data_IF_223940074407
#
_entry.id   IF_223940074407
#
_cell.length_a   1.000
_cell.length_b   1.000
_cell.length_c   1.000
_cell.angle_alpha   90.00
_cell.angle_beta   90.00
_cell.angle_gamma   90.00
#
_symmetry.space_group_name_H-M   'P 1'
#
loop_
_entity.id
_entity.type
_entity.pdbx_description
1 polymer ?
#
# COMPACT_ATOMS: atom_id res chain seq x y z
N UNK A 1 -28.38 24.85 26.24
CA UNK A 1 -28.64 23.99 24.93
C UNK A 1 -27.32 24.39 24.04
N UNK A 2 -25.93 24.19 23.98
CA UNK A 2 -24.63 24.17 23.30
C UNK A 2 -25.15 23.44 21.69
N UNK A 3 -25.26 24.86 20.94
CA UNK A 3 -25.27 24.59 19.58
C UNK A 3 -23.85 24.35 19.56
N UNK A 4 -23.53 23.04 19.15
CA UNK A 4 -22.27 22.55 18.50
C UNK A 4 -21.91 22.77 17.32
N UNK A 5 -20.86 23.28 17.20
CA UNK A 5 -20.51 24.02 15.57
C UNK A 5 -20.53 22.91 14.72
N UNK A 6 -21.51 23.20 13.87
CA UNK A 6 -20.89 21.73 12.72
C UNK A 6 -19.60 22.80 12.10
N UNK A 7 -18.79 21.75 12.26
CA UNK A 7 -17.76 22.05 11.68
C UNK A 7 -17.79 21.77 9.77
N UNK A 8 -17.36 22.59 8.95
CA UNK A 8 -17.88 22.15 7.59
C UNK A 8 -17.12 20.70 7.55
N UNK A 9 -18.15 20.23 7.18
CA UNK A 9 -17.80 18.64 6.63
C UNK A 9 -16.86 18.95 5.34
N UNK A 10 -15.92 18.19 5.55
CA UNK A 10 -14.71 18.00 4.52
C UNK A 10 -15.13 17.10 3.73
N UNK A 11 -16.18 18.08 2.94
CA UNK A 11 -17.15 17.27 2.18
C UNK A 11 -16.33 16.19 0.98
N UNK A 12 -16.37 14.89 1.47
CA UNK A 12 -15.59 13.49 1.29
C UNK A 12 -15.91 13.56 -0.38
N UNK A 13 -15.22 14.47 -1.13
CA UNK A 13 -15.38 14.45 -2.51
C UNK A 13 -14.29 13.59 -3.15
N UNK A 14 -14.18 13.16 -4.48
CA UNK A 14 -13.32 12.33 -5.09
C UNK A 14 -11.81 13.14 -5.58
N UNK A 15 -11.04 12.75 -5.74
CA UNK A 15 -10.20 13.41 -5.84
C UNK A 15 -9.92 13.91 -6.82
N UNK A 16 -9.89 15.45 -6.58
CA UNK A 16 -9.72 16.53 -8.34
C UNK A 16 -8.75 16.02 -9.33
N UNK A 17 -7.60 15.10 -9.37
CA UNK A 17 -6.57 15.18 -10.11
C UNK A 17 -7.69 13.78 -10.69
N UNK A 18 -8.50 12.86 -10.26
CA UNK A 18 -9.02 11.72 -10.79
C UNK A 18 -9.88 12.19 -11.84
N UNK A 19 -10.96 13.24 -11.12
CA UNK A 19 -11.99 14.07 -12.35
C UNK A 19 -11.34 14.20 -13.20
N UNK A 20 -10.57 15.18 -12.77
CA UNK A 20 -9.37 15.80 -14.13
C UNK A 20 -9.17 15.33 -15.10
N UNK A 21 -8.55 13.86 -14.53
CA UNK A 21 -8.00 12.67 -15.95
C UNK A 21 -9.33 12.39 -16.67
N UNK A 22 -10.60 12.02 -15.74
CA UNK A 22 -11.21 11.41 -16.49
C UNK A 22 -11.69 12.30 -17.57
N UNK A 23 -11.82 14.01 -17.38
CA UNK A 23 -12.77 14.66 -18.39
C UNK A 23 -11.88 14.90 -19.28
N UNK A 24 -10.78 14.62 -19.11
CA UNK A 24 -9.53 14.98 -20.32
C UNK A 24 -9.71 13.32 -21.54
N UNK A 25 -9.94 11.99 -21.07
CA UNK A 25 -10.03 11.28 -21.44
C UNK A 25 -11.35 11.27 -22.34
N UNK A 26 -12.19 11.89 -21.58
CA UNK A 26 -13.85 11.99 -22.56
C UNK A 26 -13.88 13.28 -23.66
N UNK A 27 -12.89 14.20 -23.04
CA UNK A 27 -13.03 15.47 -24.13
C UNK A 27 -11.50 16.16 -24.31
N UNK A 28 -10.52 15.03 -24.83
CA UNK A 28 -9.18 15.32 -25.29
C UNK A 28 -9.01 16.84 -25.65
N UNK A 29 -9.91 17.95 -26.37
CA UNK A 29 -9.97 18.83 -27.16
C UNK A 29 -10.39 20.05 -26.37
N UNK A 30 -11.14 19.42 -25.44
CA UNK A 30 -12.02 20.74 -25.18
C UNK A 30 -10.98 21.70 -23.80
N UNK A 31 -11.64 22.66 -23.32
CA UNK A 31 -11.57 23.56 -22.32
C UNK A 31 -12.55 23.63 -21.47
N UNK A 32 -12.35 22.85 -20.64
CA UNK A 32 -13.41 22.96 -19.34
C UNK A 32 -13.26 23.55 -18.29
N UNK A 33 -14.00 24.52 -18.02
CA UNK A 33 -14.03 25.87 -16.80
C UNK A 33 -13.43 25.45 -15.52
N UNK A 34 -13.32 26.16 -14.64
CA UNK A 34 -12.92 25.48 -13.21
C UNK A 34 -14.11 25.57 -12.53
N UNK A 35 -15.24 26.13 -12.67
CA UNK A 35 -16.22 26.01 -12.12
C UNK A 35 -17.27 24.79 -12.35
N UNK A 36 -16.71 24.63 -13.84
CA UNK A 36 -18.00 23.47 -14.15
C UNK A 36 -16.88 21.85 -13.63
N UNK A 37 -15.74 21.98 -13.53
CA UNK A 37 -15.17 21.05 -12.70
C UNK A 37 -15.68 20.74 -11.28
N UNK A 38 -15.96 21.85 -10.58
CA UNK A 38 -16.55 22.14 -9.27
C UNK A 38 -17.58 21.17 -9.46
N UNK A 39 -18.43 21.50 -10.39
CA UNK A 39 -20.01 21.39 -10.24
C UNK A 39 -19.87 19.86 -10.66
N UNK A 40 -18.98 19.03 -11.61
CA UNK A 40 -18.86 17.86 -12.19
C UNK A 40 -18.57 17.32 -10.62
N UNK A 41 -17.71 17.50 -9.41
CA UNK A 41 -17.05 16.61 -8.54
C UNK A 41 -18.08 16.77 -7.55
N UNK A 42 -18.90 17.71 -7.67
CA UNK A 42 -20.36 17.52 -6.93
C UNK A 42 -21.27 17.15 -7.16
N UNK A 43 -21.48 16.53 -8.19
CA UNK A 43 -22.53 15.76 -8.96
C UNK A 43 -22.16 14.55 -8.94
N UNK A 44 -20.83 14.14 -8.60
CA UNK A 44 -20.52 12.79 -8.43
C UNK A 44 -20.30 12.77 -7.12
N UNK A 45 -20.53 13.11 -5.75
CA UNK A 45 -20.49 13.25 -4.76
C UNK A 45 -22.37 13.12 -4.68
N UNK A 46 -22.95 13.43 -5.11
CA UNK A 46 -24.66 13.73 -5.19
C UNK A 46 -24.91 12.24 -5.57
N UNK A 47 -24.30 11.59 -6.69
CA UNK A 47 -24.94 10.90 -7.33
C UNK A 47 -24.30 9.47 -6.64
N UNK A 48 -23.59 9.36 -5.90
CA UNK A 48 -23.10 8.76 -5.01
C UNK A 48 -24.02 8.42 -3.90
N UNK A 49 -24.45 9.93 -3.11
CA UNK A 49 -25.31 9.63 -1.99
C UNK A 49 -27.02 9.26 -2.89
N UNK A 50 -27.16 9.84 -4.38
CA UNK A 50 -28.95 9.09 -4.76
C UNK A 50 -28.51 7.75 -4.91
N UNK A 51 -27.77 6.77 -5.23
CA UNK A 51 -27.47 5.97 -5.32
C UNK A 51 -27.56 5.13 -4.01
N UNK A 52 -26.83 5.38 -3.52
CA UNK A 52 -26.83 4.79 -1.75
C UNK A 52 -28.14 4.84 -1.00
N UNK A 53 -28.80 5.61 -1.79
CA UNK A 53 -29.81 6.22 -0.66
C UNK A 53 -31.07 5.03 -1.33
N UNK A 54 -31.06 4.95 -2.60
CA UNK A 54 -31.89 3.95 -3.44
C UNK A 54 -31.47 2.88 -2.93
N UNK A 55 -30.42 2.43 -2.77
CA UNK A 55 -29.89 0.80 -2.24
C UNK A 55 -30.32 0.34 -1.11
N UNK A 56 -30.28 1.57 -0.12
CA UNK A 56 -30.88 1.38 1.35
C UNK A 56 -32.16 0.89 1.41
N UNK A 57 -32.76 1.53 0.78
CA UNK A 57 -34.30 1.69 0.34
C UNK A 57 -34.66 0.07 0.30
N UNK A 58 -34.20 -0.40 -0.80
CA UNK A 58 -34.63 -1.69 -1.64
C UNK A 58 -33.92 -2.69 -0.45
N UNK A 59 -32.51 -2.52 -0.12
CA UNK A 59 -32.33 -3.03 0.78
C UNK A 59 -33.63 -3.61 2.45
N UNK A 60 -33.56 -2.63 2.68
CA UNK A 60 -34.72 -1.97 3.67
C UNK A 60 -36.48 -2.74 3.46
N UNK A 61 -36.55 -2.81 2.23
CA UNK A 61 -37.88 -3.13 1.74
C UNK A 61 -37.30 -5.24 1.76
N UNK A 62 -36.66 -5.39 1.59
CA UNK A 62 -35.91 -6.32 1.18
C UNK A 62 -35.57 -7.75 2.71
N UNK A 63 -35.50 -6.83 3.84
CA UNK A 63 -35.67 -7.04 5.26
C UNK A 63 -34.22 -7.44 5.60
N UNK A 64 -33.36 -6.84 5.02
CA UNK A 64 -31.81 -7.15 5.27
C UNK A 64 -30.98 -6.00 5.46
N UNK A 65 -29.88 -6.35 6.33
CA UNK A 65 -29.28 -5.55 7.19
C UNK A 65 -28.09 -5.03 6.91
N UNK A 66 -27.78 -5.63 5.40
CA UNK A 66 -26.34 -4.93 4.60
C UNK A 66 -26.88 -4.94 3.07
N UNK A 67 -26.56 -3.40 3.28
CA UNK A 67 -26.43 -3.05 1.52
C UNK A 67 -25.70 -4.37 0.78
N UNK A 68 -26.27 -5.07 -0.14
CA UNK A 68 -25.57 -6.03 -1.31
C UNK A 68 -25.37 -5.45 -2.54
N UNK A 69 -24.52 -6.21 -3.41
CA UNK A 69 -24.27 -5.73 -5.21
C UNK A 69 -25.97 -5.62 -5.60
N UNK A 70 -26.58 -6.44 -5.57
CA UNK A 70 -27.86 -6.88 -5.66
C UNK A 70 -29.00 -5.52 -5.86
N UNK A 71 -28.83 -5.20 -4.53
CA UNK A 71 -29.34 -3.77 -4.11
C UNK A 71 -29.04 -2.32 -5.05
N UNK A 72 -27.42 -2.57 -5.31
CA UNK A 72 -27.12 -1.28 -5.81
C UNK A 72 -27.52 -1.63 -7.86
N UNK A 73 -27.30 -2.90 -8.46
CA UNK A 73 -28.14 -3.08 -9.64
C UNK A 73 -29.70 -2.86 -9.87
N UNK A 74 -30.53 -3.33 -8.75
CA UNK A 74 -31.34 -2.60 -8.47
C UNK A 74 -32.07 -1.69 -8.29
N UNK A 75 -31.09 -0.64 -8.02
CA UNK A 75 -31.16 1.07 -7.42
C UNK A 75 -30.76 1.44 -9.23
N UNK A 76 -29.45 0.93 -9.73
CA UNK A 76 -29.80 1.48 -11.18
C UNK A 76 -30.79 1.39 -11.87
N UNK A 77 -31.31 0.12 -12.13
CA UNK A 77 -32.35 0.26 -13.25
C UNK A 77 -33.60 0.99 -12.50
N UNK A 78 -33.91 0.88 -10.97
CA UNK A 78 -35.26 2.09 -10.71
C UNK A 78 -35.06 3.17 -10.86
N UNK A 79 -33.69 3.75 -10.80
CA UNK A 79 -33.18 5.16 -11.20
C UNK A 79 -33.21 5.92 -12.66
N UNK A 80 -33.14 4.39 -13.35
CA UNK A 80 -33.15 4.65 -14.76
C UNK A 80 -31.75 4.76 -15.19
N UNK A 81 -30.72 4.29 -15.15
CA UNK A 81 -29.46 4.04 -15.08
C UNK A 81 -29.00 2.73 -15.81
N UNK A 82 -30.30 1.24 -16.13
CA UNK A 82 -30.18 0.57 -16.32
C UNK A 82 -29.35 0.53 -17.95
N UNK A 83 -28.44 1.07 -18.30
CA UNK A 83 -27.57 1.24 -19.22
C UNK A 83 -26.17 1.02 -18.65
N UNK A 84 -26.11 1.08 -17.04
CA UNK A 84 -25.18 1.38 -16.25
C UNK A 84 -24.99 -0.61 -15.85
N UNK A 85 -26.12 -0.97 -16.35
CA UNK A 85 -25.97 -2.48 -14.86
C UNK A 85 -24.63 -3.51 -15.54
N UNK A 86 -24.92 -3.68 -16.84
CA UNK A 86 -23.76 -4.18 -17.52
C UNK A 86 -22.22 -4.67 -17.18
N UNK A 87 -21.99 -2.85 -16.89
CA UNK A 87 -20.46 -2.41 -16.66
C UNK A 87 -20.63 -3.03 -15.25
N UNK A 88 -21.21 -2.60 -13.97
CA UNK A 88 -21.59 -3.04 -13.04
C UNK A 88 -21.24 -4.24 -12.51
N UNK A 89 -22.06 -5.00 -13.18
CA UNK A 89 -22.08 -6.62 -13.33
C UNK A 89 -20.76 -6.95 -13.73
N UNK A 90 -20.06 -6.71 -14.27
CA UNK A 90 -18.36 -6.86 -14.97
C UNK A 90 -17.56 -6.59 -14.05
N UNK A 91 -17.89 -5.38 -13.23
CA UNK A 91 -16.85 -5.26 -12.05
C UNK A 91 -17.03 -6.23 -10.92
N UNK A 92 -18.08 -6.52 -10.65
CA UNK A 92 -18.93 -6.74 -9.48
C UNK A 92 -18.08 -8.90 -9.76
N UNK A 93 -18.56 -8.98 -10.80
CA UNK A 93 -17.45 -10.44 -11.22
C UNK A 93 -16.00 -10.46 -11.08
N UNK A 94 -15.17 -9.56 -11.32
CA UNK A 94 -13.87 -9.44 -10.98
C UNK A 94 -13.33 -9.14 -9.95
N UNK A 95 -14.19 -8.17 -8.71
CA UNK A 95 -14.73 -7.95 -7.27
C UNK A 95 -14.23 -9.83 -6.62
N UNK A 96 -15.11 -10.41 -7.43
CA UNK A 96 -15.49 -11.89 -6.90
C UNK A 96 -14.42 -12.58 -7.41
N UNK A 97 -13.53 -12.40 -8.28
CA UNK A 97 -12.40 -13.25 -8.32
C UNK A 97 -11.53 -12.58 -7.95
N UNK A 98 -11.24 -11.45 -7.64
CA UNK A 98 -10.19 -11.10 -6.64
C UNK A 98 -10.31 -11.76 -5.28
N UNK A 99 -11.75 -11.28 -4.62
CA UNK A 99 -11.82 -11.48 -3.33
C UNK A 99 -11.34 -13.55 -3.23
N UNK A 100 -11.82 -14.25 -4.01
CA UNK A 100 -11.50 -15.94 -4.06
C UNK A 100 -10.45 -16.16 -4.32
N UNK A 101 -9.50 -15.15 -5.16
CA UNK A 101 -7.92 -15.09 -5.19
C UNK A 101 -7.42 -14.88 -3.64
N UNK A 102 -7.84 -14.15 -3.19
CA UNK A 102 -6.83 -14.02 -1.80
C UNK A 102 -7.47 -14.67 -0.96
N UNK A 103 -9.20 -15.35 -0.81
CA UNK A 103 -9.59 -16.65 -0.43
C UNK A 103 -8.39 -17.46 0.07
N UNK A 104 -8.02 -18.01 -1.36
CA UNK A 104 -7.36 -19.19 -1.69
C UNK A 104 -5.79 -18.95 -1.12
N UNK A 105 -5.21 -17.82 -1.26
CA UNK A 105 -3.73 -17.52 -0.99
C UNK A 105 -4.13 -17.60 0.63
N UNK A 106 -4.88 -17.50 1.10
CA UNK A 106 -4.81 -17.44 2.83
C UNK A 106 -5.25 -19.11 3.57
N UNK A 107 -6.07 -19.18 2.71
CA UNK A 107 -6.64 -21.12 2.95
C UNK A 107 -4.89 -21.82 2.49
N UNK A 108 -4.75 -21.40 1.77
CA UNK A 108 -2.85 -22.36 0.94
C UNK A 108 -1.75 -21.72 2.34
N UNK A 109 -1.61 -20.62 3.11
CA UNK A 109 -0.99 -20.04 3.89
C UNK A 109 -0.86 -21.01 5.32
N UNK A 110 -2.21 -21.22 5.21
CA UNK A 110 -2.86 -21.87 6.55
C UNK A 110 -2.56 -23.52 6.51
N UNK A 111 -2.62 -24.12 5.15
CA UNK A 111 -2.66 -25.47 4.97
C UNK A 111 -1.09 -25.50 4.24
N UNK A 112 -0.09 -24.83 4.57
CA UNK A 112 1.36 -25.61 4.02
C UNK A 112 1.64 -26.99 3.73
N UNK A 113 0.78 -27.84 5.05
CA UNK A 113 1.44 -29.40 5.34
C UNK A 113 2.82 -29.01 5.68
N UNK A 114 3.40 -28.38 6.02
CA UNK A 114 4.83 -27.72 7.18
C UNK A 114 4.12 -28.19 8.32
N UNK A 115 4.95 -28.58 9.05
CA UNK A 115 3.94 -28.23 10.69
C UNK A 115 4.87 -27.05 11.19
N UNK A 116 3.98 -26.04 11.87
CA UNK A 116 4.29 -24.87 12.63
C UNK A 116 6.11 -25.18 13.04
N UNK A 117 6.37 -26.31 14.27
CA UNK A 117 7.49 -26.52 14.57
C UNK A 117 8.72 -26.54 13.68
N UNK A 118 8.33 -27.18 12.27
CA UNK A 118 9.54 -27.30 11.20
C UNK A 118 9.90 -26.08 10.86
N UNK A 119 8.91 -24.99 10.50
CA UNK A 119 8.88 -23.56 10.06
C UNK A 119 10.05 -22.77 10.63
N UNK A 120 9.28 -22.66 12.50
CA UNK A 120 10.12 -22.35 13.14
C UNK A 120 11.44 -22.86 13.20
N UNK A 121 11.49 -24.25 13.44
CA UNK A 121 13.14 -24.33 12.67
C UNK A 121 14.32 -23.95 11.91
N UNK A 122 13.35 -24.11 10.94
CA UNK A 122 13.97 -23.22 9.76
C UNK A 122 14.30 -21.97 10.01
N UNK A 123 13.47 -21.61 10.28
CA UNK A 123 13.53 -19.87 10.48
C UNK A 123 14.89 -19.10 11.53
N UNK A 124 14.99 -20.45 12.80
CA UNK A 124 15.91 -19.99 13.84
C UNK A 124 17.20 -20.32 13.20
N UNK A 125 17.23 -21.83 12.50
CA UNK A 125 18.68 -22.01 11.63
C UNK A 125 19.19 -21.14 10.46
N UNK A 126 18.07 -20.11 9.96
CA UNK A 126 18.65 -19.13 8.93
C UNK A 126 18.90 -18.21 10.19
N UNK A 127 18.44 -17.80 11.00
CA UNK A 127 18.46 -16.44 11.79
C UNK A 127 20.17 -16.57 12.68
N UNK A 128 20.63 -18.23 13.12
CA UNK A 128 21.44 -18.60 13.23
C UNK A 128 22.82 -18.33 12.51
N UNK A 129 22.18 -18.83 11.27
CA UNK A 129 23.52 -18.50 10.28
C UNK A 129 23.69 -17.20 10.06
N UNK A 130 22.78 -16.36 9.82
CA UNK A 130 22.82 -14.78 9.29
C UNK A 130 23.82 -14.45 10.88
N UNK A 131 23.92 -14.95 11.74
CA UNK A 131 24.38 -13.88 12.99
C UNK A 131 25.79 -14.68 13.20
N UNK A 132 26.33 -16.27 12.44
CA UNK A 132 27.43 -16.81 12.40
C UNK A 132 27.80 -15.91 11.07
N UNK A 133 27.46 -15.68 10.19
CA UNK A 133 28.30 -14.76 8.99
C UNK A 133 28.50 -13.55 8.97
N UNK A 134 27.76 -12.84 10.24
CA UNK A 134 28.17 -11.11 10.94
C UNK A 134 28.87 -11.20 11.83
N UNK A 135 29.52 -12.31 12.71
CA UNK A 135 30.21 -12.45 13.51
C UNK A 135 31.63 -12.84 13.08
N UNK A 136 31.79 -13.57 11.78
CA UNK A 136 32.65 -14.11 10.70
C UNK A 136 33.31 -12.56 10.22
N UNK A 137 32.30 -11.78 9.84
CA UNK A 137 32.92 -10.84 9.08
C UNK A 137 33.22 -9.55 9.68
N UNK A 138 32.90 -9.36 10.69
CA UNK A 138 32.96 -8.44 12.23
C UNK A 138 34.82 -8.75 12.81
N UNK A 139 34.37 -10.31 12.91
CA UNK A 139 36.03 -10.76 12.97
C UNK A 139 37.57 -10.73 11.97
N UNK A 140 36.82 -10.63 10.94
CA UNK A 140 37.43 -10.22 9.92
C UNK A 140 38.14 -9.34 9.86
N UNK A 141 36.93 -8.08 9.79
CA UNK A 141 37.32 -6.82 9.64
C UNK A 141 38.73 -6.40 11.11
N UNK A 142 37.95 -6.57 12.32
CA UNK A 142 39.13 -6.76 13.31
C UNK A 142 40.10 -7.20 13.40
N UNK A 143 40.76 -8.25 12.76
CA UNK A 143 41.98 -8.81 12.47
C UNK A 143 42.67 -8.06 11.40
N UNK A 144 42.11 -7.86 10.38
CA UNK A 144 42.52 -6.43 9.15
C UNK A 144 42.94 -5.44 10.31
N UNK A 145 42.18 -5.21 10.42
CA UNK A 145 42.32 -3.70 11.51
C UNK A 145 43.28 -4.16 12.41
N UNK A 146 43.86 -4.67 13.11
CA UNK A 146 44.97 -4.96 14.07
C UNK A 146 46.22 -5.35 13.41
N UNK A 147 45.97 -6.19 11.89
CA UNK A 147 47.24 -6.30 11.31
C UNK A 147 47.68 -4.85 10.65
N UNK A 148 46.81 -3.84 10.09
CA UNK A 148 47.02 -2.44 9.43
C UNK A 148 47.60 -1.62 10.62
N UNK A 149 47.60 -1.92 11.76
CA UNK A 149 47.99 -0.73 12.90
C UNK A 149 49.16 -1.36 13.68
N UNK A 150 49.43 -2.92 13.60
CA UNK A 150 50.32 -3.18 13.64
C UNK A 150 51.83 -3.20 12.81
N UNK A 151 51.54 -2.79 11.44
CA UNK A 151 52.44 -2.75 10.14
C UNK A 151 52.53 -1.05 10.62
N UNK A 152 51.23 -0.27 10.67
CA UNK A 152 51.77 1.12 10.90
C UNK A 152 52.60 1.33 11.94
N UNK A 153 52.88 0.60 13.13
CA UNK A 153 53.54 0.79 14.21
C UNK A 153 55.10 0.71 13.80
N UNK A 154 55.16 -0.56 13.14
CA UNK A 154 56.75 -0.99 12.37
C UNK A 154 57.18 0.29 11.46
N UNK A 155 56.64 0.49 10.53
CA UNK A 155 57.07 1.65 9.73
C UNK A 155 57.20 2.97 10.40
N UNK A 156 56.57 3.11 11.56
CA UNK A 156 56.89 4.28 12.72
C UNK A 156 58.34 4.19 13.51
N UNK A 157 58.27 2.64 13.36
CA UNK A 157 59.87 2.47 14.12
C UNK A 157 60.75 2.47 13.43
N UNK A 158 61.04 2.14 11.98
CA UNK A 158 61.84 1.96 11.31
C UNK A 158 61.92 3.63 10.78
N UNK A 159 61.08 4.35 10.47
CA UNK A 159 61.62 5.85 10.43
C UNK A 159 61.92 6.64 11.08
N UNK A 160 62.17 6.37 13.09
CA UNK A 160 62.40 6.78 13.91
C UNK A 160 64.18 6.11 13.88
N UNK A 161 64.04 4.89 13.42
CA UNK A 161 65.52 4.28 13.33
C UNK A 161 66.39 5.01 12.14
N UNK A 162 65.50 5.12 10.94
CA UNK A 162 66.10 6.26 9.63
C UNK A 162 66.50 7.67 10.31
N UNK A 163 65.70 8.07 10.71
CA UNK A 163 65.73 9.67 11.48
C UNK A 163 67.27 9.68 12.26
N UNK A 164 67.13 8.80 13.18
CA UNK A 164 68.19 8.96 14.32
C UNK A 164 69.92 8.51 13.55
N UNK A 165 69.75 7.89 12.49
CA UNK A 165 71.03 7.26 11.56
C UNK A 165 71.44 8.50 10.81
N UNK A 166 70.36 9.55 10.26
CA UNK A 166 71.01 10.95 9.60
C UNK A 166 71.27 12.20 10.61
N UNK A 167 71.47 11.81 11.76
CA UNK A 167 71.94 12.95 12.65
C UNK A 167 73.03 12.93 13.52
N UNK A 168 73.99 11.97 12.40
CA UNK A 168 75.24 11.25 12.73
C UNK A 168 76.04 11.47 11.64
N UNK A 169 75.95 11.63 10.66
CA UNK A 169 76.81 12.37 9.63
C UNK A 169 77.32 14.02 9.42
#
# INVERSE_FOLDING_TARGET
MSVAAEQPDDELTIPRAAMNKMIKELLPNVRVANEARELILNCCTEFIHLLSSEANEICNQQQKKTINAEHILMSLDKLGFGDYRADAEAVLKDCKAMAAKKRRKSTRLENLGIPVEELLRQQQELFAKARQEQMLVEQQEWQMLQAQVAVAQQQQQEQQIVDDDEDYS
#
